data_IF_526365032843
#
_entry.id   IF_526365032843
#
_cell.length_a   1.000
_cell.length_b   1.000
_cell.length_c   1.000
_cell.angle_alpha   90.00
_cell.angle_beta   90.00
_cell.angle_gamma   90.00
#
_symmetry.space_group_name_H-M   'P 1'
#
loop_
_entity.id
_entity.type
_entity.pdbx_description
1 polymer ?
#
# COMPACT_ATOMS: atom_id res chain seq x y z
N UNK A 1 -11.64 16.40 1.07
CA UNK A 1 -10.11 16.11 1.22
C UNK A 1 -9.36 16.56 0.32
N UNK A 2 -7.96 17.07 0.79
CA UNK A 2 -7.27 17.32 -0.44
C UNK A 2 -6.70 16.68 -1.73
N UNK A 3 -6.89 17.02 -2.92
CA UNK A 3 -6.34 16.66 -4.08
C UNK A 3 -5.58 15.78 -4.01
N UNK A 4 -4.65 16.39 -3.56
CA UNK A 4 -3.13 15.73 -3.76
C UNK A 4 -2.98 14.18 -3.13
N UNK A 5 -3.93 14.55 -1.51
CA UNK A 5 -4.06 13.29 -0.92
C UNK A 5 -4.80 11.82 -1.86
N UNK A 6 -5.76 12.42 -2.15
CA UNK A 6 -6.66 11.34 -3.49
C UNK A 6 -5.85 10.61 -4.17
N UNK A 7 -4.90 11.91 -4.86
CA UNK A 7 -4.35 11.67 -6.41
C UNK A 7 -3.45 10.18 -5.59
N UNK A 8 -2.26 10.49 -4.23
CA UNK A 8 -1.78 9.38 -3.60
C UNK A 8 -2.14 8.03 -3.77
N UNK A 9 -3.26 8.22 -2.82
CA UNK A 9 -4.08 6.81 -2.45
C UNK A 9 -4.60 6.21 -3.59
N UNK A 10 -4.73 6.85 -5.03
CA UNK A 10 -5.45 6.19 -5.91
C UNK A 10 -3.90 5.35 -6.57
N UNK A 11 -2.81 6.49 -6.59
CA UNK A 11 -1.52 5.72 -7.12
C UNK A 11 -0.69 5.11 -6.12
N UNK A 12 -0.80 4.41 -4.80
CA UNK A 12 -0.54 3.64 -4.01
C UNK A 12 -1.51 2.34 -4.02
N UNK A 13 -2.81 2.96 -4.16
CA UNK A 13 -3.84 1.55 -4.54
C UNK A 13 -3.35 0.77 -5.82
N UNK A 14 -3.41 1.69 -7.37
CA UNK A 14 -2.80 1.16 -8.26
C UNK A 14 -1.69 0.20 -8.33
N UNK A 15 -0.59 0.83 -7.37
CA UNK A 15 1.06 -0.01 -7.69
C UNK A 15 0.57 -1.27 -6.53
N UNK A 16 -0.63 -1.35 -5.97
CA UNK A 16 -0.69 -2.29 -4.45
C UNK A 16 -1.64 -3.85 -6.28
N UNK A 17 -2.14 -3.31 -6.55
CA UNK A 17 -2.76 -3.94 -7.69
C UNK A 17 -2.44 -4.46 -8.65
N UNK A 18 -1.47 -3.51 -9.32
CA UNK A 18 -0.44 -4.67 -10.20
C UNK A 18 0.68 -5.58 -9.37
N UNK A 19 1.19 -5.25 -8.01
CA UNK A 19 1.68 -6.31 -7.70
C UNK A 19 0.50 -7.85 -7.54
N UNK A 20 -0.42 -7.17 -6.41
CA UNK A 20 -1.11 -8.48 -6.61
C UNK A 20 -1.25 -9.17 -8.02
N UNK A 21 -1.60 -8.77 -9.44
CA UNK A 21 -1.57 -9.51 -10.29
C UNK A 21 -0.62 -10.40 -10.55
N UNK A 22 1.01 -9.44 -10.71
CA UNK A 22 1.92 -10.02 -11.12
C UNK A 22 2.26 -11.29 -10.01
N UNK A 23 1.81 -11.45 -8.48
CA UNK A 23 1.88 -12.21 -8.18
C UNK A 23 1.06 -13.52 -8.12
N UNK A 24 0.10 -13.65 -8.78
CA UNK A 24 -1.26 -14.13 -9.06
C UNK A 24 -0.45 -15.20 -9.90
N UNK A 25 0.05 -14.17 -11.16
CA UNK A 25 0.33 -14.85 -12.44
C UNK A 25 1.52 -15.73 -12.06
N UNK A 26 2.92 -15.25 -11.37
CA UNK A 26 3.79 -15.89 -10.57
C UNK A 26 3.82 -17.07 -10.27
N UNK A 27 2.48 -17.01 -9.12
CA UNK A 27 2.14 -18.76 -8.58
C UNK A 27 1.41 -19.08 -9.56
N UNK A 28 0.80 -18.83 -10.40
CA UNK A 28 0.30 -20.12 -11.40
C UNK A 28 1.58 -20.57 -12.09
N UNK A 29 2.75 -19.73 -12.62
CA UNK A 29 3.65 -20.21 -13.52
C UNK A 29 4.30 -21.50 -12.33
N UNK A 30 4.57 -20.95 -11.05
CA UNK A 30 5.19 -21.79 -10.22
C UNK A 30 4.54 -23.54 -9.95
N UNK A 31 3.32 -23.22 -10.17
CA UNK A 31 2.63 -24.52 -10.55
C UNK A 31 2.39 -25.61 -11.55
N UNK A 32 3.26 -24.54 -12.52
CA UNK A 32 3.29 -25.01 -14.21
C UNK A 32 4.80 -25.59 -14.35
N UNK A 33 5.10 -25.05 -13.26
CA UNK A 33 7.12 -25.03 -13.65
C UNK A 33 7.63 -26.51 -14.02
N UNK A 34 8.37 -26.96 -15.02
CA UNK A 34 8.44 -27.91 -15.71
C UNK A 34 9.66 -28.68 -14.98
N UNK A 35 10.42 -28.47 -14.55
CA UNK A 35 11.50 -28.56 -13.85
C UNK A 35 11.53 -28.07 -11.71
N UNK A 36 12.07 -28.95 -11.10
CA UNK A 36 12.16 -28.52 -9.40
C UNK A 36 12.60 -27.43 -9.51
N UNK A 37 14.14 -26.90 -10.29
CA UNK A 37 14.87 -25.80 -10.15
C UNK A 37 14.39 -24.55 -10.29
N UNK A 38 13.40 -24.90 -11.25
CA UNK A 38 12.37 -23.14 -12.41
C UNK A 38 11.62 -23.38 -11.45
N UNK A 39 10.69 -24.29 -10.33
CA UNK A 39 9.91 -24.31 -9.43
C UNK A 39 10.17 -23.03 -8.43
N UNK A 40 11.89 -23.77 -8.10
CA UNK A 40 12.48 -23.19 -7.10
C UNK A 40 12.66 -21.79 -6.91
N UNK A 41 13.01 -21.16 -8.16
CA UNK A 41 13.79 -19.85 -8.31
C UNK A 41 12.47 -19.16 -8.98
N UNK A 42 11.44 -19.52 -8.84
CA UNK A 42 10.06 -19.37 -9.09
C UNK A 42 9.53 -18.41 -7.73
N UNK A 43 9.60 -19.62 -6.87
CA UNK A 43 9.17 -19.16 -5.41
C UNK A 43 10.03 -18.49 -4.58
N UNK A 44 11.40 -18.40 -5.26
CA UNK A 44 12.04 -17.04 -4.34
C UNK A 44 11.88 -16.29 -4.96
N UNK A 45 11.42 -15.92 -6.36
CA UNK A 45 10.84 -14.70 -6.77
C UNK A 45 9.65 -14.30 -5.96
N UNK A 46 8.73 -15.17 -5.93
CA UNK A 46 7.37 -15.01 -5.06
C UNK A 46 7.52 -13.99 -3.77
N UNK A 47 8.38 -15.09 -3.20
CA UNK A 47 8.57 -14.56 -1.41
C UNK A 47 9.50 -12.72 -1.35
N UNK A 48 10.59 -12.22 -2.56
CA UNK A 48 10.38 -11.77 -2.52
C UNK A 48 9.93 -10.16 -3.07
N UNK A 49 8.87 -10.76 -4.05
CA UNK A 49 7.53 -9.47 -4.06
C UNK A 49 6.52 -9.93 -2.98
N UNK A 50 6.54 -10.73 -2.54
CA UNK A 50 5.45 -10.64 -1.37
C UNK A 50 6.15 -9.64 -0.53
N UNK A 51 7.12 -9.41 0.46
CA UNK A 51 7.70 -8.69 0.95
C UNK A 51 7.73 -7.16 0.29
N UNK A 52 7.63 -7.15 -0.95
CA UNK A 52 7.55 -5.59 -1.30
C UNK A 52 5.83 -5.25 -1.19
N UNK A 53 4.95 -5.90 -1.59
CA UNK A 53 3.62 -5.83 -1.42
C UNK A 53 3.29 -5.67 0.28
N UNK A 54 3.61 -6.27 0.90
CA UNK A 54 3.88 -5.96 2.72
C UNK A 54 4.09 -4.72 2.61
N UNK A 55 5.48 -4.30 2.41
CA UNK A 55 5.40 -3.20 2.61
C UNK A 55 4.96 -1.90 2.05
N UNK A 56 4.59 -2.15 0.61
CA UNK A 56 3.03 -1.43 0.10
C UNK A 56 1.97 -1.05 0.64
N UNK A 57 1.54 -2.35 1.52
CA UNK A 57 0.31 -2.09 2.03
C UNK A 57 0.99 -1.68 3.37
N UNK A 58 2.27 -1.55 4.30
CA UNK A 58 1.79 -1.07 5.18
C UNK A 58 2.16 0.98 5.03
N UNK A 59 2.95 1.20 3.71
CA UNK A 59 2.68 2.32 3.58
C UNK A 59 1.42 2.69 3.01
N UNK A 60 0.33 2.58 2.54
CA UNK A 60 -1.03 2.46 2.37
C UNK A 60 -1.64 2.84 3.87
N UNK A 61 -1.39 1.91 5.36
CA UNK A 61 -1.78 2.20 6.43
C UNK A 61 -1.49 3.17 6.99
N UNK A 62 -0.08 3.73 6.76
CA UNK A 62 0.55 4.82 7.70
C UNK A 62 -0.07 6.10 6.73
N UNK A 63 -0.81 6.27 5.41
CA UNK A 63 -1.12 7.13 4.90
C UNK A 63 -3.07 7.28 5.16
N UNK A 64 -3.20 6.51 5.30
CA UNK A 64 -4.90 6.28 6.36
C UNK A 64 -4.49 6.80 7.57
N UNK A 65 -3.60 6.39 9.05
CA UNK A 65 -3.35 6.75 10.00
C UNK A 65 -3.07 8.10 9.83
N UNK A 66 -1.98 8.70 9.29
CA UNK A 66 -1.74 9.97 9.12
C UNK A 66 -3.04 10.82 8.97
N UNK A 67 -4.13 10.62 8.04
CA UNK A 67 -4.86 11.52 8.05
C UNK A 67 -6.10 11.27 8.81
N UNK A 68 -5.87 10.73 9.73
CA UNK A 68 -6.52 10.32 11.15
C UNK A 68 -6.43 11.63 12.15
N UNK A 69 -4.96 11.31 12.43
CA UNK A 69 -3.90 12.54 12.60
C UNK A 69 -4.03 13.76 12.19
N UNK A 70 -4.40 14.11 11.66
CA UNK A 70 -4.73 15.79 10.54
C UNK A 70 -5.74 16.57 12.03
N UNK A 71 -4.87 17.41 12.85
CA UNK A 71 -6.27 18.20 13.89
C UNK A 71 -7.06 18.45 12.63
N UNK A 72 -8.23 18.29 12.63
CA UNK A 72 -9.69 19.12 12.28
C UNK A 72 -9.68 20.20 12.82
N UNK A 73 -8.87 21.68 12.62
CA UNK A 73 -9.21 22.56 12.95
C UNK A 73 -9.86 22.97 14.23
N UNK A 74 -8.67 22.40 15.61
CA UNK A 74 -8.93 23.30 16.40
C UNK A 74 -8.93 25.22 16.65
N UNK A 75 -9.71 25.72 15.35
CA UNK A 75 -9.78 27.04 15.71
C UNK A 75 -11.32 27.32 15.55
N UNK A 76 -12.43 27.94 16.58
CA UNK A 76 -11.53 28.84 17.67
C UNK A 76 -12.11 28.44 18.95
N UNK A 77 -11.33 28.64 20.11
CA UNK A 77 -11.93 29.02 21.21
C UNK A 77 -11.93 30.10 21.36
N UNK A 78 -13.04 30.46 21.33
CA UNK A 78 -13.58 32.25 21.49
C UNK A 78 -13.28 32.38 22.46
N UNK A 79 -11.97 33.06 23.06
CA UNK A 79 -11.87 33.74 24.07
C UNK A 79 -13.15 34.91 24.53
N UNK A 80 -13.86 34.78 25.66
CA UNK A 80 -14.24 36.04 25.86
C UNK A 80 -13.66 37.16 25.88
N UNK A 81 -13.45 38.89 24.88
CA UNK A 81 -13.31 39.94 25.59
C UNK A 81 -13.27 40.26 26.79
N UNK A 82 -12.55 40.36 27.93
CA UNK A 82 -12.73 41.14 29.15
C UNK A 82 -12.49 42.51 28.86
N UNK A 83 -14.00 43.05 28.41
CA UNK A 83 -14.01 44.28 29.09
C UNK A 83 -16.01 44.97 29.22
#
# INVERSE_FOLDING_TARGET
MDESLKRLRERIAKQIAEREATLVSMRESATLARTNHDRERILLTLAVLDEELAGWKKIAARVEQAVLFEPRNHRAIRMPAMR
#
